data_IF_045151874311
#
_entry.id   IF_045151874311
#
_cell.length_a   1.000
_cell.length_b   1.000
_cell.length_c   1.000
_cell.angle_alpha   90.00
_cell.angle_beta   90.00
_cell.angle_gamma   90.00
#
_symmetry.space_group_name_H-M   'P 1'
#
loop_
_entity.id
_entity.type
_entity.pdbx_description
1 polymer ?
#
# COMPACT_ATOMS: atom_id res chain seq x y z
N UNK A 1 17.51 -10.06 24.77
CA UNK A 1 16.95 -8.63 24.86
C UNK A 1 15.51 -8.87 23.80
N UNK A 2 14.33 -8.52 23.54
CA UNK A 2 13.54 -8.31 22.97
C UNK A 2 13.17 -6.85 22.25
N UNK A 3 12.69 -6.82 20.80
CA UNK A 3 13.17 -5.50 20.47
C UNK A 3 11.34 -5.27 21.01
N UNK A 4 11.55 -3.99 21.57
CA UNK A 4 10.25 -3.02 22.18
C UNK A 4 10.34 -2.49 20.73
N UNK A 5 8.91 -2.44 20.88
CA UNK A 5 7.78 -1.70 18.83
C UNK A 5 7.06 -0.98 19.61
N UNK A 6 6.80 0.24 19.24
CA UNK A 6 5.19 1.16 20.01
C UNK A 6 4.77 1.14 18.05
N UNK A 7 3.49 0.91 18.21
CA UNK A 7 2.42 1.69 16.68
C UNK A 7 1.62 2.80 17.07
N UNK A 8 2.00 3.73 16.06
CA UNK A 8 1.54 4.96 15.74
C UNK A 8 0.42 4.68 14.84
N UNK A 9 -1.07 5.02 15.23
CA UNK A 9 -2.24 4.85 14.31
C UNK A 9 -2.66 3.37 14.02
N UNK A 10 -3.78 3.19 14.09
CA UNK A 10 -4.47 2.22 14.74
C UNK A 10 -6.00 1.58 13.68
N UNK A 11 -5.48 1.65 12.20
CA UNK A 11 -6.41 0.99 11.02
C UNK A 11 -5.99 -0.41 10.96
N UNK A 12 -6.39 -0.27 9.42
CA UNK A 12 -5.89 -1.72 8.96
C UNK A 12 -4.52 -2.27 9.15
N UNK A 13 -3.36 -1.25 8.31
CA UNK A 13 -2.49 -1.40 8.80
C UNK A 13 -2.14 -1.98 10.05
N UNK A 14 -2.42 -0.70 11.04
CA UNK A 14 -1.62 -0.47 12.67
C UNK A 14 -2.06 -1.87 13.32
N UNK A 15 -3.06 -3.04 12.91
CA UNK A 15 -3.50 -4.47 13.33
C UNK A 15 -2.71 -5.40 12.65
N UNK A 16 -2.41 -5.15 10.98
CA UNK A 16 -1.90 -6.24 10.81
C UNK A 16 -0.06 -6.00 11.28
N UNK A 17 0.19 -4.42 11.47
CA UNK A 17 1.84 -4.76 12.15
C UNK A 17 1.74 -5.42 13.57
N UNK A 18 0.90 -5.03 14.41
CA UNK A 18 -0.13 -6.00 15.73
C UNK A 18 0.35 -7.46 15.40
N UNK A 19 -0.45 -7.93 14.68
CA UNK A 19 -0.60 -9.54 14.44
C UNK A 19 0.87 -9.75 14.07
N UNK A 20 1.76 -8.62 12.87
CA UNK A 20 3.02 -9.60 12.89
C UNK A 20 3.91 -9.31 14.01
N UNK A 21 3.89 -8.63 14.44
CA UNK A 21 4.96 -8.20 15.84
C UNK A 21 4.60 -9.22 17.10
N UNK A 22 3.35 -9.74 17.19
CA UNK A 22 3.13 -11.01 17.70
C UNK A 22 3.62 -11.99 17.55
N UNK A 23 3.63 -12.59 16.65
CA UNK A 23 4.51 -13.59 15.40
C UNK A 23 5.85 -13.64 16.00
N UNK A 24 6.53 -12.68 16.17
CA UNK A 24 8.02 -12.79 16.61
C UNK A 24 8.73 -12.87 17.19
N UNK A 25 9.42 -14.29 17.91
CA UNK A 25 9.51 -14.52 19.12
C UNK A 25 10.66 -13.01 20.02
N UNK A 26 11.22 -12.67 19.23
CA UNK A 26 11.97 -11.67 19.23
C UNK A 26 11.93 -10.49 19.67
N UNK A 27 10.56 -10.19 19.63
CA UNK A 27 10.08 -8.55 19.45
C UNK A 27 8.86 -8.67 20.58
N UNK A 28 8.42 -7.76 21.15
CA UNK A 28 7.36 -6.99 22.10
C UNK A 28 6.62 -6.01 21.60
N UNK A 29 5.27 -6.15 21.58
CA UNK A 29 4.49 -4.66 21.31
C UNK A 29 4.29 -4.04 22.70
N UNK A 30 4.54 -3.26 22.77
CA UNK A 30 4.94 -2.28 24.01
C UNK A 30 3.05 -1.44 24.04
N UNK A 31 3.10 -0.78 22.66
CA UNK A 31 1.94 0.16 23.02
C UNK A 31 1.60 0.45 21.57
N UNK A 32 0.07 0.91 21.99
CA UNK A 32 -0.48 1.62 20.62
C UNK A 32 -0.55 3.22 20.74
N UNK A 33 0.42 3.90 19.78
CA UNK A 33 -0.71 5.30 19.88
C UNK A 33 -1.45 5.86 18.82
N UNK A 34 -2.62 6.56 19.48
CA UNK A 34 -3.37 6.86 18.86
C UNK A 34 -4.32 8.68 19.27
N UNK A 35 -4.37 8.91 17.96
CA UNK A 35 -5.45 10.63 18.13
C UNK A 35 -6.75 10.38 18.97
N UNK A 36 -6.98 8.58 18.55
CA UNK A 36 -8.79 8.35 19.22
C UNK A 36 -8.56 8.17 20.59
N UNK A 37 -9.09 8.57 21.93
CA UNK A 37 -8.96 7.88 23.24
C UNK A 37 -9.52 6.33 23.44
N UNK A 38 -9.51 5.66 24.42
CA UNK A 38 -9.96 4.53 24.34
C UNK A 38 -10.03 3.27 23.54
N UNK A 39 -8.88 3.49 22.83
CA UNK A 39 -9.13 2.69 22.05
C UNK A 39 -9.35 1.28 22.37
N UNK A 40 -9.54 0.13 22.06
CA UNK A 40 -9.33 -1.28 22.35
C UNK A 40 -8.60 -1.72 21.00
N UNK A 41 -7.36 -2.72 21.26
CA UNK A 41 -6.49 -2.98 20.28
C UNK A 41 -6.58 -4.76 20.54
N UNK A 42 -6.61 -5.52 19.53
CA UNK A 42 -7.07 -6.67 18.87
C UNK A 42 -6.30 -7.51 20.20
N UNK A 43 -5.09 -7.63 20.50
CA UNK A 43 -4.29 -8.02 21.79
C UNK A 43 -4.25 -7.61 22.93
N UNK A 44 -5.10 -6.85 23.39
CA UNK A 44 -5.07 -6.19 24.84
C UNK A 44 -4.14 -5.42 25.04
N UNK A 45 -3.23 -5.04 24.12
CA UNK A 45 -1.81 -4.38 24.72
C UNK A 45 -2.42 -2.80 24.76
N UNK A 46 -1.77 -2.00 25.78
CA UNK A 46 -2.18 -0.50 26.24
C UNK A 46 -2.20 0.31 24.67
N UNK A 47 -3.77 1.17 24.77
CA UNK A 47 -3.59 2.02 23.51
C UNK A 47 -3.06 3.54 24.79
N UNK A 48 -2.81 4.29 23.73
CA UNK A 48 -1.81 6.00 24.35
C UNK A 48 -2.10 6.67 23.34
N UNK A 49 -2.56 8.11 24.11
CA UNK A 49 -2.73 9.65 23.58
C UNK A 49 -1.57 9.70 22.63
N UNK A 50 -1.55 10.15 21.47
CA UNK A 50 -0.31 10.91 20.72
C UNK A 50 0.37 11.55 21.60
N UNK A 51 -0.19 12.47 22.67
CA UNK A 51 0.45 13.63 23.94
C UNK A 51 1.79 12.43 25.00
N UNK A 52 1.51 11.26 24.93
CA UNK A 52 2.02 10.61 25.62
C UNK A 52 3.20 9.75 25.20
N UNK A 53 3.53 10.19 23.77
CA UNK A 53 4.42 9.39 23.27
C UNK A 53 5.88 9.75 23.67
N UNK A 54 6.24 10.98 23.77
CA UNK A 54 7.46 11.11 24.26
C UNK A 54 8.02 11.00 26.03
N UNK A 55 7.16 10.57 26.79
CA UNK A 55 7.24 9.49 27.96
C UNK A 55 7.68 8.16 27.83
N UNK A 56 7.67 7.40 26.57
CA UNK A 56 8.21 6.38 26.17
C UNK A 56 9.62 6.02 25.62
N UNK A 57 10.28 7.18 25.37
CA UNK A 57 11.59 7.32 25.22
C UNK A 57 12.46 6.42 25.95
N UNK A 58 13.48 5.54 25.13
CA UNK A 58 13.98 4.34 26.00
C UNK A 58 13.42 3.41 26.56
N UNK A 59 11.82 3.50 26.74
CA UNK A 59 11.03 2.51 26.70
C UNK A 59 10.46 1.53 25.27
N UNK A 60 10.77 2.30 24.49
CA UNK A 60 10.76 1.45 22.87
C UNK A 60 11.87 1.87 22.04
N UNK A 61 11.85 0.51 21.28
CA UNK A 61 13.42 0.77 20.25
C UNK A 61 13.00 1.17 19.09
N UNK A 62 11.46 0.99 18.11
CA UNK A 62 11.28 1.14 17.07
C UNK A 62 9.69 1.70 17.35
N UNK A 63 9.66 2.61 16.67
CA UNK A 63 8.22 2.82 16.46
C UNK A 63 7.58 2.66 14.81
N UNK A 64 6.49 2.06 14.42
CA UNK A 64 6.04 1.83 13.34
C UNK A 64 4.55 2.37 12.89
N UNK A 65 4.81 3.76 12.22
CA UNK A 65 3.71 4.23 12.06
C UNK A 65 2.90 4.21 10.64
N UNK A 66 1.55 4.03 11.40
CA UNK A 66 1.01 3.36 9.94
C UNK A 66 -0.27 4.39 9.81
N UNK A 67 -0.03 5.53 9.78
CA UNK A 67 -1.01 6.48 9.30
C UNK A 67 -0.84 6.29 7.78
N UNK A 68 -2.20 7.41 7.26
CA UNK A 68 -2.19 7.66 5.69
C UNK A 68 -0.84 8.47 5.42
N UNK A 69 -0.67 8.16 4.53
CA UNK A 69 0.24 8.95 3.03
C UNK A 69 0.14 10.61 2.78
N UNK A 70 -1.27 10.87 2.47
CA UNK A 70 -2.04 12.00 1.87
C UNK A 70 -1.92 12.92 3.17
N UNK A 71 -2.40 12.22 4.57
CA UNK A 71 -2.45 13.48 5.39
C UNK A 71 -1.80 12.76 6.98
N UNK A 72 -1.27 12.18 6.95
CA UNK A 72 -0.90 12.02 8.79
C UNK A 72 1.02 11.69 8.40
N UNK A 73 1.40 10.87 7.95
CA UNK A 73 3.01 10.18 7.86
C UNK A 73 3.98 11.60 7.37
N UNK A 74 3.56 12.34 6.28
CA UNK A 74 3.95 13.61 6.00
C UNK A 74 4.68 14.98 7.28
N UNK A 75 3.49 14.61 8.13
CA UNK A 75 3.63 15.20 9.79
C UNK A 75 4.31 14.59 10.81
N UNK A 76 3.38 13.41 10.84
CA UNK A 76 3.99 12.76 12.00
C UNK A 76 5.20 11.86 12.14
N UNK A 77 5.89 11.76 10.33
CA UNK A 77 7.39 10.64 10.66
C UNK A 77 8.16 11.10 11.01
N UNK A 78 8.37 12.71 10.71
CA UNK A 78 9.24 13.83 11.19
C UNK A 78 9.32 14.07 12.42
N UNK A 79 7.90 14.05 13.19
CA UNK A 79 7.34 14.27 14.07
C UNK A 79 8.17 13.39 15.47
N UNK A 80 8.35 12.14 14.99
CA UNK A 80 8.58 11.01 15.61
C UNK A 80 9.97 10.27 15.77
N UNK A 81 10.22 10.99 14.35
CA UNK A 81 11.63 10.82 13.86
C UNK A 81 12.84 11.03 14.87
N UNK A 82 12.42 12.17 15.31
CA UNK A 82 13.21 13.34 16.58
C UNK A 82 13.33 12.41 17.76
N UNK A 83 12.41 11.52 18.27
CA UNK A 83 12.18 11.00 19.50
C UNK A 83 12.78 9.40 19.45
N UNK A 84 12.59 8.70 17.99
CA UNK A 84 12.27 7.21 17.86
C UNK A 84 13.10 7.32 16.90
N UNK A 85 13.86 5.66 16.94
CA UNK A 85 14.17 5.18 15.27
C UNK A 85 12.42 4.85 15.20
N UNK A 86 12.37 5.02 13.52
CA UNK A 86 10.93 4.94 12.76
C UNK A 86 11.22 4.05 11.73
N UNK A 87 9.93 3.24 11.42
CA UNK A 87 9.52 2.65 10.06
C UNK A 87 8.00 3.48 9.70
N UNK A 88 8.33 3.73 8.38
CA UNK A 88 6.82 4.08 7.71
C UNK A 88 6.34 3.52 6.86
N UNK A 89 5.10 3.79 5.97
CA UNK A 89 4.56 3.22 4.74
C UNK A 89 4.19 4.05 4.02
N UNK A 90 5.18 5.56 4.05
CA UNK A 90 4.53 6.19 2.87
C UNK A 90 4.71 5.88 1.75
N UNK A 91 3.41 6.15 0.80
CA UNK A 91 3.42 5.86 -0.34
C UNK A 91 3.18 6.49 -1.64
N UNK A 92 3.11 8.46 -1.11
CA UNK A 92 2.62 9.17 -2.11
C UNK A 92 4.31 9.50 -3.16
N UNK A 93 4.26 9.01 -3.93
CA UNK A 93 5.19 8.73 -5.16
C UNK A 93 6.27 9.82 -5.60
N UNK A 94 5.73 11.23 -5.69
CA UNK A 94 5.86 12.27 -6.15
C UNK A 94 6.48 13.02 -4.86
N UNK A 95 6.36 12.48 -4.28
CA UNK A 95 6.63 13.30 -2.97
C UNK A 95 7.16 12.33 -1.18
N UNK A 96 8.16 11.24 -2.22
CA UNK A 96 8.96 10.76 -1.16
C UNK A 96 10.27 11.38 -1.36
N UNK A 97 10.79 12.08 -2.31
CA UNK A 97 11.80 12.87 -1.94
C UNK A 97 11.64 13.79 -0.78
N UNK A 98 11.02 14.44 -0.91
CA UNK A 98 10.55 15.56 0.20
C UNK A 98 10.53 14.93 1.18
N UNK A 99 9.98 13.78 1.58
CA UNK A 99 9.86 13.42 3.00
C UNK A 99 10.74 12.41 3.48
N UNK A 100 11.35 12.09 2.57
CA UNK A 100 13.13 11.68 3.20
C UNK A 100 13.71 12.77 3.51
N UNK A 101 14.10 13.80 2.53
CA UNK A 101 14.87 14.90 3.53
C UNK A 101 14.25 15.41 4.76
N UNK A 102 12.98 15.37 4.42
CA UNK A 102 12.31 16.31 6.32
C UNK A 102 12.64 15.11 7.18
N UNK A 103 12.17 13.52 6.92
CA UNK A 103 12.85 12.35 7.99
C UNK A 103 13.95 12.37 8.14
N UNK A 104 15.22 12.54 7.16
CA UNK A 104 16.34 12.52 7.61
C UNK A 104 16.78 13.08 8.20
N UNK A 105 16.38 14.78 7.90
CA UNK A 105 16.77 15.76 8.95
C UNK A 105 15.98 15.71 10.63
N UNK A 106 15.36 15.04 10.75
CA UNK A 106 14.52 14.83 11.88
C UNK A 106 15.35 13.85 13.00
N UNK A 107 15.56 12.67 12.45
CA UNK A 107 16.15 11.59 12.71
C UNK A 107 17.49 11.90 13.24
N UNK A 108 18.39 12.55 12.24
CA UNK A 108 19.78 12.96 12.52
C UNK A 108 19.45 13.64 13.93
N UNK A 109 18.69 15.07 13.84
CA UNK A 109 18.43 15.91 15.41
C UNK A 109 18.52 15.38 16.03
N UNK A 110 17.98 13.81 16.12
CA UNK A 110 17.48 13.05 17.28
C UNK A 110 18.07 11.56 17.29
N UNK A 111 18.91 11.46 16.53
CA UNK A 111 20.03 10.94 16.44
C UNK A 111 19.96 9.37 16.35
N UNK A 112 18.61 9.57 15.72
CA UNK A 112 17.62 8.38 15.60
C UNK A 112 17.70 7.47 14.13
N UNK A 113 17.36 6.23 13.69
CA UNK A 113 17.47 5.91 12.51
C UNK A 113 16.07 5.65 11.77
N UNK A 114 15.90 6.21 10.42
CA UNK A 114 14.33 5.81 9.87
C UNK A 114 14.54 5.22 8.69
N UNK A 115 13.28 4.33 8.45
CA UNK A 115 13.18 3.27 6.99
C UNK A 115 11.96 4.24 6.83
N UNK A 116 11.44 4.54 5.68
CA UNK A 116 10.58 5.44 5.03
C UNK A 116 9.91 4.13 4.21
N UNK A 117 9.09 4.34 3.41
CA UNK A 117 7.99 3.74 2.20
C UNK A 117 8.13 2.44 2.36
N UNK A 118 8.32 1.86 3.60
CA UNK A 118 8.11 -0.17 3.67
C UNK A 118 6.87 -0.42 3.60
N UNK A 119 6.57 -0.54 1.92
CA UNK A 119 5.37 -0.88 1.54
C UNK A 119 5.42 -2.50 0.38
N UNK A 120 4.66 -2.37 -0.19
CA UNK A 120 4.73 -2.94 -1.49
C UNK A 120 5.52 -2.38 -2.81
N UNK A 121 4.87 -1.27 -3.20
CA UNK A 121 5.49 -0.41 -3.77
C UNK A 121 4.89 0.99 -3.69
N UNK A 122 5.82 1.76 -3.02
CA UNK A 122 7.17 1.42 -2.39
C UNK A 122 7.69 0.48 -1.72
N UNK A 123 8.68 -0.25 -1.89
CA UNK A 123 9.09 -1.60 -0.20
C UNK A 123 9.44 -2.68 -1.25
N UNK A 124 8.62 -3.72 -1.36
CA UNK A 124 9.09 -4.62 -1.70
C UNK A 124 9.39 -5.25 -2.76
N UNK A 125 8.56 -4.77 -3.86
CA UNK A 125 8.60 -4.39 -5.79
C UNK A 125 10.07 -3.72 -6.05
N UNK A 126 10.07 -2.71 -5.57
CA UNK A 126 11.65 -1.98 -5.49
C UNK A 126 12.55 -2.70 -5.19
N UNK A 127 12.42 -3.48 -4.32
CA UNK A 127 14.05 -4.57 -3.87
C UNK A 127 13.87 -5.42 -4.74
N UNK A 128 12.93 -5.80 -5.36
CA UNK A 128 12.98 -6.83 -6.12
C UNK A 128 13.23 -6.38 -7.74
N UNK A 129 12.84 -5.24 -8.37
CA UNK A 129 13.15 -4.22 -9.34
C UNK A 129 15.21 -4.61 -9.23
N UNK A 130 15.32 -3.80 -7.80
CA UNK A 130 16.84 -3.81 -8.05
C UNK A 130 17.86 -5.20 -8.01
N UNK A 131 16.82 -5.79 -7.49
CA UNK A 131 17.69 -7.16 -7.35
C UNK A 131 17.81 -8.04 -9.17
N UNK A 132 16.42 -8.06 -9.83
CA UNK A 132 16.56 -8.48 -11.48
C UNK A 132 17.24 -7.79 -11.86
N UNK A 133 17.49 -6.54 -12.08
CA UNK A 133 18.26 -5.65 -12.71
C UNK A 133 20.04 -5.93 -12.07
N UNK A 134 20.56 -6.55 -11.48
CA UNK A 134 21.32 -6.74 -10.92
C UNK A 134 21.79 -8.51 -11.56
N UNK A 135 20.79 -9.32 -11.89
CA UNK A 135 21.08 -10.44 -12.41
C UNK A 135 20.57 -10.32 -14.02
N UNK A 136 20.22 -9.46 -14.44
CA UNK A 136 19.48 -9.04 -15.99
C UNK A 136 19.80 -7.22 -16.12
N UNK A 137 21.21 -7.04 -16.01
CA UNK A 137 21.60 -5.36 -16.28
C UNK A 137 20.61 -4.87 -17.51
N UNK A 138 20.93 -5.73 -18.69
CA UNK A 138 20.40 -5.01 -20.01
C UNK A 138 19.11 -5.83 -19.72
N UNK A 139 17.79 -4.99 -19.72
CA UNK A 139 16.43 -5.35 -19.64
C UNK A 139 15.86 -4.44 -19.49
N UNK A 140 14.32 -4.71 -19.30
CA UNK A 140 13.15 -3.43 -18.82
C UNK A 140 12.45 -4.65 -18.02
N UNK A 141 11.99 -3.80 -16.52
CA UNK A 141 11.42 -3.49 -15.86
C UNK A 141 9.80 -3.49 -15.90
N UNK A 142 9.14 -4.54 -15.54
CA UNK A 142 7.56 -4.27 -15.57
C UNK A 142 7.23 -4.42 -13.98
N UNK A 143 6.28 -3.98 -13.59
CA UNK A 143 5.30 -3.73 -12.08
C UNK A 143 3.73 -4.01 -12.67
N UNK A 144 3.30 -5.60 -12.26
CA UNK A 144 1.73 -5.48 -12.31
C UNK A 144 1.21 -5.98 -11.06
N UNK A 145 -0.07 -4.93 -10.46
CA UNK A 145 -0.71 -5.44 -9.31
C UNK A 145 -1.65 -6.45 -9.86
N UNK A 146 -1.72 -8.03 -9.33
CA UNK A 146 -2.88 -8.99 -9.23
C UNK A 146 -3.84 -8.35 -9.01
N UNK A 147 -5.00 -9.47 -9.46
CA UNK A 147 -6.48 -9.46 -9.54
C UNK A 147 -6.49 -9.25 -7.86
N UNK A 148 -7.22 -8.33 -7.17
CA UNK A 148 -7.83 -8.44 -5.77
C UNK A 148 -7.99 -6.80 -5.69
N UNK A 149 -8.83 -6.78 -4.71
CA UNK A 149 -9.48 -5.56 -4.13
C UNK A 149 -8.30 -4.55 -3.68
N UNK A 150 -8.85 -3.19 -4.33
CA UNK A 150 -7.67 -2.19 -3.93
C UNK A 150 -8.72 -1.47 -3.09
N UNK A 151 -8.28 -1.18 -1.39
CA UNK A 151 -9.00 -0.86 -0.67
C UNK A 151 -9.24 1.14 -0.63
N UNK A 152 -8.21 1.84 -1.19
CA UNK A 152 -8.15 2.99 -1.29
C UNK A 152 -9.12 3.50 -2.42
N UNK A 153 -8.90 2.64 -4.00
CA UNK A 153 -10.23 2.76 -4.64
C UNK A 153 -11.61 2.89 -4.47
N UNK A 154 -11.80 1.45 -3.74
CA UNK A 154 -12.97 1.21 -2.80
C UNK A 154 -13.83 2.27 -2.09
N UNK A 155 -12.66 2.95 -1.38
CA UNK A 155 -13.16 4.12 0.06
C UNK A 155 -13.38 5.34 -1.13
N UNK A 156 -12.83 5.09 -2.10
CA UNK A 156 -13.51 6.62 -3.30
C UNK A 156 -14.39 6.56 -3.84
N UNK A 157 -14.53 5.25 -4.59
CA UNK A 157 -16.32 4.76 -5.44
C UNK A 157 -17.46 4.99 -3.50
N UNK A 158 -17.17 4.72 -2.48
CA UNK A 158 -17.79 4.84 -1.30
C UNK A 158 -18.39 6.01 -1.13
N UNK A 159 -17.42 7.02 -1.52
CA UNK A 159 -17.76 8.67 -0.83
C UNK A 159 -18.62 9.05 -2.54
N UNK A 160 -18.82 8.66 -3.22
CA UNK A 160 -19.97 9.10 -4.04
C UNK A 160 -21.50 9.56 -3.53
N UNK A 161 -21.80 10.37 -4.16
CA UNK A 161 -23.60 10.10 -3.83
C UNK A 161 -23.71 9.13 -4.43
N UNK A 162 -25.13 7.90 -3.98
CA UNK A 162 -25.60 7.56 -4.42
C UNK A 162 -25.37 5.92 -4.22
N UNK A 163 -24.07 5.91 -3.70
CA UNK A 163 -23.34 5.04 -3.66
C UNK A 163 -23.42 4.38 -2.36
N UNK A 164 -23.84 2.79 -1.74
CA UNK A 164 -23.88 2.51 -0.53
C UNK A 164 -22.73 1.46 -0.38
N UNK A 165 -22.03 0.76 -1.15
CA UNK A 165 -21.05 0.00 -1.21
C UNK A 165 -20.20 0.14 -2.37
N UNK A 166 -19.04 -0.70 -2.15
CA UNK A 166 -18.35 -0.87 -3.55
C UNK A 166 -16.78 -1.82 -3.10
N UNK A 167 -16.48 -2.55 -4.13
CA UNK A 167 -15.58 -3.06 -4.71
C UNK A 167 -14.43 -2.68 -5.80
N UNK A 168 -13.75 -2.42 -5.72
CA UNK A 168 -12.57 -2.35 -6.69
C UNK A 168 -11.95 -3.25 -7.03
N UNK A 169 -11.55 -3.43 -8.32
CA UNK A 169 -10.70 -4.84 -8.43
C UNK A 169 -9.30 -3.93 -9.49
N UNK A 170 -8.28 -4.45 -8.94
CA UNK A 170 -7.19 -3.83 -10.24
C UNK A 170 -6.95 -5.24 -10.74
N UNK A 171 -7.22 -5.19 -12.17
CA UNK A 171 -6.94 -7.14 -13.08
C UNK A 171 -5.97 -6.29 -14.09
N UNK A 172 -4.84 -7.16 -13.83
CA UNK A 172 -3.35 -7.21 -14.64
C UNK A 172 -4.44 -7.85 -16.83
N UNK A 173 -3.67 -6.98 -17.14
CA UNK A 173 -3.91 -7.45 -18.67
C UNK A 173 -3.06 -8.59 -19.13
N UNK A 174 -3.32 -9.77 -18.95
CA UNK A 174 -2.84 -10.90 -18.86
C UNK A 174 -2.15 -10.66 -20.59
N UNK A 175 -2.34 -10.66 -21.46
CA UNK A 175 -1.94 -10.59 -22.79
C UNK A 175 -0.18 -9.92 -22.53
N UNK A 176 -0.35 -8.55 -21.73
CA UNK A 176 1.18 -8.20 -21.66
C UNK A 176 2.27 -9.15 -20.64
N UNK A 177 1.10 -9.59 -19.56
CA UNK A 177 2.48 -10.49 -18.99
C UNK A 177 2.51 -11.65 -19.54
N UNK A 178 1.75 -12.52 -20.47
CA UNK A 178 2.54 -13.52 -21.54
C UNK A 178 3.28 -13.07 -22.04
N UNK A 179 3.38 -11.85 -23.36
CA UNK A 179 4.37 -11.35 -24.12
C UNK A 179 5.69 -10.95 -23.28
N UNK A 180 5.91 -10.28 -21.98
CA UNK A 180 6.85 -10.88 -21.17
C UNK A 180 7.66 -11.67 -21.10
N UNK A 181 6.99 -12.95 -20.30
CA UNK A 181 7.07 -14.37 -19.92
C UNK A 181 7.88 -14.63 -21.14
N UNK A 182 7.01 -14.66 -22.54
CA UNK A 182 8.18 -15.26 -23.47
C UNK A 182 9.05 -14.13 -24.00
N UNK A 183 9.52 -13.20 -22.81
CA UNK A 183 11.16 -12.38 -23.52
C UNK A 183 10.48 -11.09 -24.21
N UNK A 184 9.36 -11.26 -24.48
CA UNK A 184 9.49 -9.39 -25.22
C UNK A 184 8.70 -8.74 -24.35
N UNK A 185 9.50 -7.08 -24.99
CA UNK A 185 9.54 -6.21 -24.02
C UNK A 185 8.51 -4.97 -24.68
N UNK A 186 7.48 -5.36 -24.32
CA UNK A 186 5.86 -4.32 -24.27
C UNK A 186 6.09 -2.86 -24.52
N UNK A 187 5.51 -2.25 -24.80
CA UNK A 187 5.49 -0.21 -24.15
C UNK A 187 4.30 -0.90 -23.43
N UNK A 188 4.48 -0.81 -22.01
CA UNK A 188 3.56 -0.91 -21.22
C UNK A 188 3.65 -0.07 -19.93
N UNK A 189 2.09 0.98 -19.75
CA UNK A 189 2.26 2.01 -18.66
C UNK A 189 1.45 1.30 -17.62
N UNK A 190 1.06 2.16 -16.43
CA UNK A 190 0.26 1.77 -15.22
C UNK A 190 -1.06 1.45 -15.70
N UNK A 191 -1.69 2.18 -16.67
CA UNK A 191 -2.71 2.70 -17.23
C UNK A 191 -3.08 1.80 -18.63
N UNK A 192 -2.23 0.87 -19.26
CA UNK A 192 -2.31 0.16 -20.46
C UNK A 192 -2.61 -1.05 -20.37
N UNK A 193 -1.61 -1.32 -19.31
CA UNK A 193 -1.42 -2.87 -18.52
C UNK A 193 -2.56 -2.82 -17.27
N UNK A 194 -3.04 -2.38 -16.99
CA UNK A 194 -4.21 -2.93 -16.18
C UNK A 194 -6.18 -2.48 -16.30
N UNK A 195 -6.70 -2.77 -16.14
CA UNK A 195 -8.08 -2.61 -15.82
C UNK A 195 -8.69 -2.35 -14.32
N UNK A 196 -9.82 -1.71 -14.60
CA UNK A 196 -10.47 -1.45 -13.27
C UNK A 196 -11.96 -2.08 -13.12
N UNK A 197 -12.22 -2.71 -12.66
CA UNK A 197 -13.47 -3.10 -12.14
C UNK A 197 -14.07 -3.14 -11.09
N UNK A 198 -15.31 -2.42 -10.96
CA UNK A 198 -15.88 -1.62 -10.24
C UNK A 198 -17.07 -2.37 -9.99
N UNK A 199 -17.41 -3.04 -8.66
CA UNK A 199 -18.81 -3.54 -8.36
C UNK A 199 -19.47 -2.37 -7.27
N UNK A 200 -20.30 -2.11 -7.71
CA UNK A 200 -21.29 -1.08 -6.47
C UNK A 200 -22.55 -0.89 -6.52
N UNK A 201 -22.50 -1.15 -5.18
CA UNK A 201 -24.19 -1.23 -4.74
C UNK A 201 -24.86 0.17 -4.35
N UNK A 202 -25.65 0.62 -5.57
CA UNK A 202 -26.31 1.92 -5.72
C UNK A 202 -27.32 2.37 -4.71
N UNK A 203 -27.55 3.31 -4.40
CA UNK A 203 -28.59 3.02 -3.54
C UNK A 203 -30.39 3.24 -4.21
N UNK A 204 -31.72 3.36 -3.56
CA UNK A 204 -32.38 3.19 -4.59
C UNK A 204 -33.11 3.97 -5.20
N UNK A 205 -33.13 4.50 -6.26
CA UNK A 205 -33.62 5.57 -7.03
C UNK A 205 -32.13 6.24 -7.78
N UNK A 206 -30.96 6.07 -7.40
CA UNK A 206 -29.68 6.74 -7.88
C UNK A 206 -29.49 6.77 -8.88
N UNK A 207 -29.27 7.92 -9.77
CA UNK A 207 -28.45 7.86 -11.25
C UNK A 207 -27.22 6.86 -11.26
N UNK A 208 -27.41 5.69 -11.82
CA UNK A 208 -26.54 4.63 -12.00
C UNK A 208 -25.04 5.38 -12.77
N UNK A 209 -25.87 6.02 -14.78
CA UNK A 209 -25.60 6.40 -15.41
C UNK A 209 -24.27 7.98 -14.68
N UNK A 210 -24.62 8.62 -14.26
CA UNK A 210 -23.85 9.63 -13.24
C UNK A 210 -23.41 9.50 -12.43
N UNK A 211 -23.43 8.15 -11.58
CA UNK A 211 -22.49 7.69 -10.89
C UNK A 211 -21.02 6.61 -11.45
N UNK A 212 -21.10 6.42 -12.86
CA UNK A 212 -20.63 5.49 -13.32
C UNK A 212 -19.74 6.18 -13.88
N UNK A 213 -20.45 7.70 -14.71
CA UNK A 213 -19.50 8.58 -15.19
C UNK A 213 -17.84 9.50 -13.91
N UNK A 214 -19.04 10.01 -12.68
CA UNK A 214 -18.24 9.78 -11.74
C UNK A 214 -16.60 9.06 -11.77
N UNK A 215 -17.04 8.08 -11.29
CA UNK A 215 -16.52 6.89 -11.16
C UNK A 215 -14.74 7.19 -12.40
N UNK A 216 -15.17 6.85 -13.62
CA UNK A 216 -14.70 7.03 -14.77
C UNK A 216 -14.16 8.23 -14.53
N UNK A 217 -14.34 9.63 -14.47
CA UNK A 217 -13.68 10.73 -14.40
C UNK A 217 -12.90 10.91 -13.09
N UNK A 218 -13.38 10.10 -12.10
CA UNK A 218 -12.12 10.56 -10.91
C UNK A 218 -10.41 10.54 -11.15
N UNK A 219 -10.33 11.93 -11.18
CA UNK A 219 -8.91 12.00 -10.62
C UNK A 219 -7.94 11.52 -9.98
N UNK A 220 -6.87 11.05 -10.26
CA UNK A 220 -6.06 10.19 -9.38
C UNK A 220 -6.11 9.14 -9.34
N UNK A 221 -7.81 8.66 -9.51
CA UNK A 221 -7.74 6.74 -9.28
C UNK A 221 -8.37 6.22 -10.12
N UNK A 222 -9.10 6.90 -11.38
CA UNK A 222 -9.50 6.15 -12.81
C UNK A 222 -9.40 6.51 -14.03
N UNK A 223 -9.29 8.11 -13.67
CA UNK A 223 -8.90 8.37 -15.00
C UNK A 223 -7.67 8.27 -15.80
N UNK A 224 -7.46 8.11 -17.29
CA UNK A 224 -6.75 7.11 -17.90
C UNK A 224 -6.58 5.76 -18.09
N UNK A 225 -7.47 5.02 -17.05
CA UNK A 225 -7.61 3.98 -17.03
C UNK A 225 -9.08 3.22 -17.98
N UNK A 226 -9.21 1.88 -18.04
CA UNK A 226 -10.07 1.28 -18.82
C UNK A 226 -10.77 1.00 -17.87
N UNK A 227 -12.32 1.39 -17.51
CA UNK A 227 -12.98 0.92 -16.22
C UNK A 227 -14.49 0.57 -16.24
N UNK A 228 -14.56 -0.73 -15.87
CA UNK A 228 -16.08 -1.02 -16.15
C UNK A 228 -16.61 -0.99 -14.83
N UNK A 229 -17.67 -0.68 -15.06
CA UNK A 229 -18.61 -0.79 -14.03
C UNK A 229 -20.15 -1.82 -13.73
N UNK A 230 -20.14 -2.64 -12.48
CA UNK A 230 -21.43 -3.29 -12.54
C UNK A 230 -22.09 -2.68 -11.27
N UNK A 231 -23.11 -2.63 -11.34
CA UNK A 231 -24.35 -2.43 -10.66
C UNK A 231 -24.94 -3.77 -10.21
N UNK A 232 -24.76 -4.15 -8.61
CA UNK A 232 -25.16 -5.21 -7.93
C UNK A 232 -25.98 -4.92 -6.71
N UNK A 233 -26.26 -5.84 -5.90
CA UNK A 233 -27.03 -6.15 -5.10
C UNK A 233 -26.06 -6.13 -3.89
N UNK A 234 -26.61 -5.39 -2.90
CA UNK A 234 -25.58 -5.57 -1.52
C UNK A 234 -25.51 -7.17 -0.85
N UNK A 235 -25.83 -8.52 -1.54
CA UNK A 235 -26.02 -9.61 -0.99
C UNK A 235 -25.16 -10.16 -2.07
N UNK A 236 -24.95 -9.60 -3.21
CA UNK A 236 -24.29 -10.15 -4.19
C UNK A 236 -23.20 -9.66 -3.55
N UNK A 237 -22.86 -8.72 -3.63
CA UNK A 237 -21.29 -7.94 -3.09
C UNK A 237 -20.87 -8.38 -1.84
N UNK A 238 -21.59 -8.99 -0.70
CA UNK A 238 -21.53 -9.51 0.18
C UNK A 238 -20.48 -11.22 0.66
N UNK A 239 -21.57 -11.66 -0.60
CA UNK A 239 -21.18 -13.23 -1.28
C UNK A 239 -19.94 -13.37 -1.86
N UNK A 240 -20.07 -13.00 -2.99
CA UNK A 240 -19.25 -12.92 -3.97
C UNK A 240 -17.93 -11.81 -4.00
N UNK A 241 -17.41 -10.49 -3.44
CA UNK A 241 -16.33 -9.74 -3.63
C UNK A 241 -15.82 -9.86 -2.24
N UNK A 242 -15.89 -10.17 -1.14
CA UNK A 242 -15.15 -10.49 -0.21
C UNK A 242 -13.77 -10.01 0.44
N UNK A 243 -13.62 -9.77 -1.10
CA UNK A 243 -12.09 -9.16 -1.24
C UNK A 243 -11.24 -9.71 -0.17
N UNK A 244 -10.15 -10.29 -0.99
CA UNK A 244 -8.47 -10.63 -1.27
C UNK A 244 -7.83 -9.38 -0.92
N UNK A 245 -6.97 -9.03 -0.66
CA UNK A 245 -5.80 -7.54 -1.09
C UNK A 245 -5.32 -8.43 -2.33
N UNK A 246 -5.06 -7.68 -3.38
CA UNK A 246 -4.32 -8.09 -4.40
C UNK A 246 -2.81 -7.93 -4.13
N UNK A 247 -2.39 -8.99 -5.03
CA UNK A 247 -1.03 -9.18 -4.66
C UNK A 247 -0.33 -8.35 -5.60
N UNK A 248 0.76 -9.11 -7.01
CA UNK A 248 1.71 -8.54 -7.68
C UNK A 248 2.86 -9.25 -8.20
N UNK A 249 2.71 -8.49 -9.38
CA UNK A 249 4.59 -8.92 -10.02
C UNK A 249 5.24 -8.37 -10.28
N UNK A 250 6.51 -8.69 -10.20
CA UNK A 250 7.75 -7.55 -10.78
C UNK A 250 8.26 -8.71 -11.90
N UNK A 251 8.07 -8.42 -13.36
CA UNK A 251 8.92 -9.03 -13.67
C UNK A 251 10.11 -8.28 -14.53
N UNK A 252 11.19 -8.97 -15.25
CA UNK A 252 12.21 -8.17 -15.97
C UNK A 252 13.03 -9.15 -17.19
N UNK A 253 12.27 -8.89 -18.05
CA UNK A 253 13.12 -9.55 -19.77
C UNK A 253 14.11 -8.75 -20.11
N UNK A 254 15.01 -9.53 -20.35
CA UNK A 254 16.41 -8.71 -20.92
C UNK A 254 17.47 -10.01 -21.47
N UNK A 255 18.19 -9.75 -21.89
CA UNK A 255 19.94 -10.22 -22.03
C UNK A 255 20.66 -10.63 -21.41
N UNK A 256 21.24 -11.63 -20.59
CA UNK A 256 22.77 -12.31 -20.74
C UNK A 256 23.85 -11.69 -21.38
N UNK A 257 23.28 -12.82 -22.91
CA UNK A 257 24.35 -12.41 -23.80
C UNK A 257 23.67 -11.96 -24.92
N UNK A 258 24.13 -11.50 -25.96
CA UNK A 258 23.43 -10.67 -27.09
C UNK A 258 22.75 -12.09 -27.55
N UNK A 259 21.19 -12.17 -27.97
CA UNK A 259 20.53 -13.42 -28.36
C UNK A 259 19.97 -14.01 -27.86
N UNK A 260 20.81 -14.09 -26.07
CA UNK A 260 19.98 -14.97 -25.26
C UNK A 260 19.39 -14.16 -23.96
N UNK A 261 17.75 -14.13 -24.50
CA UNK A 261 16.99 -13.78 -23.39
C UNK A 261 16.62 -14.44 -22.96
N UNK A 262 16.18 -13.65 -21.10
CA UNK A 262 16.02 -14.41 -19.84
C UNK A 262 14.61 -13.86 -19.40
N UNK A 263 13.43 -14.18 -18.50
CA UNK A 263 12.91 -13.25 -17.98
C UNK A 263 12.92 -14.00 -16.35
N UNK A 264 13.33 -12.88 -15.54
CA UNK A 264 12.96 -12.83 -14.16
C UNK A 264 11.77 -12.79 -14.00
N UNK A 265 10.73 -13.39 -12.79
CA UNK A 265 9.49 -12.91 -12.17
C UNK A 265 9.58 -13.10 -10.90
N UNK A 266 9.05 -12.28 -10.09
CA UNK A 266 8.56 -12.21 -8.70
C UNK A 266 7.18 -12.15 -8.77
N UNK A 267 6.14 -13.19 -7.93
CA UNK A 267 4.82 -13.40 -7.89
C UNK A 267 4.56 -13.63 -6.51
N UNK A 268 3.95 -12.55 -6.23
CA UNK A 268 3.16 -12.70 -4.71
C UNK A 268 1.55 -13.13 -4.91
N UNK A 269 0.76 -14.01 -4.17
CA UNK A 269 -0.46 -13.89 -4.53
C UNK A 269 -1.05 -14.32 -3.28
#
# INVERSE_FOLDING_TARGET
MKIRVGIVGYGNLGRGVEAAVKLQPDMELVGVFSRRNGLETVSGVPSYAMSELESFKGKIDVMVLCGGSATDLIEQTPMVAKHFTVIDSFDTHARIPEHFENVNKAAKEGGNAALISCGWDPGMFSLQRVFAESILPQGKSYTFWGRGVSQGHSDAIRRLDGVVDARQYTVPREEYLEQIRQGQTPEVTAQSGHLRECYVVAAEGADKDKIENEIKTMENYFVGYETIVHFISQEELDKNHKGIPHGGFVLRSGESTEGTRHVVEYSLK
#
